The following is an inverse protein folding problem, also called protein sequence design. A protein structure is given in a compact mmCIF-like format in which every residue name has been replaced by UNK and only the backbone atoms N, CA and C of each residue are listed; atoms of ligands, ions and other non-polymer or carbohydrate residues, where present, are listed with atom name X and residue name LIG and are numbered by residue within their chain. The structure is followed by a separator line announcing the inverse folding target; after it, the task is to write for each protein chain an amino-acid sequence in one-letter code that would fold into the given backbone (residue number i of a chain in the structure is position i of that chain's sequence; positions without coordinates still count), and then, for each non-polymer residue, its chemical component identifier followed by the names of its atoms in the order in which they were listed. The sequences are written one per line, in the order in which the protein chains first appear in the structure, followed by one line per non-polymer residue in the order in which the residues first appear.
data_IF_302697883043
#
_entry.id   IF_302697883043
#
_cell.length_a   1.000
_cell.length_b   1.000
_cell.length_c   1.000
_cell.angle_alpha   90.00
_cell.angle_beta   90.00
_cell.angle_gamma   90.00
#
_symmetry.space_group_name_H-M   'P 1'
#
loop_
_entity.id
_entity.type
_entity.pdbx_description
1 polymer ?
#
# COMPACT_ATOMS: atom_id res chain seq x y z
N UNK A 1 70.26 20.09 16.88
CA UNK A 1 69.65 19.62 16.11
C UNK A 1 68.37 18.00 16.42
N UNK A 2 68.21 18.22 17.81
CA UNK A 2 67.39 17.44 18.47
C UNK A 2 65.84 18.04 18.56
N UNK A 3 65.35 19.77 18.69
CA UNK A 3 64.22 20.08 18.63
C UNK A 3 63.38 20.65 17.29
N UNK A 4 64.34 20.86 16.68
CA UNK A 4 63.67 20.75 15.07
C UNK A 4 62.62 19.92 14.79
N UNK A 5 62.99 18.54 15.44
CA UNK A 5 62.13 17.19 14.89
C UNK A 5 60.61 17.51 15.46
N UNK A 6 60.61 17.87 16.96
CA UNK A 6 59.34 17.44 17.77
C UNK A 6 58.75 19.03 17.36
N UNK A 7 58.52 19.72 16.29
CA UNK A 7 57.74 21.22 15.67
C UNK A 7 57.15 20.37 14.59
N UNK A 8 57.52 20.01 13.96
CA UNK A 8 57.04 19.26 12.43
C UNK A 8 56.13 17.97 13.04
N UNK A 9 56.06 17.49 13.83
CA UNK A 9 55.14 16.35 14.13
C UNK A 9 54.01 16.66 14.59
N UNK A 10 53.79 17.59 15.28
CA UNK A 10 53.01 18.82 15.70
C UNK A 10 51.84 19.47 15.20
N UNK A 11 52.25 19.79 13.54
CA UNK A 11 51.39 20.46 12.67
C UNK A 11 50.82 19.23 11.96
N UNK A 12 51.12 17.97 11.98
CA UNK A 12 50.48 16.75 10.89
C UNK A 12 49.03 16.64 11.64
N UNK A 13 49.03 16.59 12.74
CA UNK A 13 47.37 16.22 13.16
C UNK A 13 46.50 17.55 13.58
N UNK A 14 46.82 18.33 12.16
CA UNK A 14 45.46 19.62 12.34
C UNK A 14 44.69 19.30 10.92
N UNK A 15 45.21 18.50 10.30
CA UNK A 15 44.69 18.28 8.49
C UNK A 15 43.15 16.87 9.11
N UNK A 16 43.53 16.36 9.84
CA UNK A 16 42.56 15.15 10.33
C UNK A 16 41.34 15.96 10.38
N UNK A 17 40.39 16.07 9.73
CA UNK A 17 38.97 15.89 8.72
C UNK A 17 38.12 16.60 10.03
N UNK A 18 37.46 17.50 9.79
CA UNK A 18 36.17 18.27 10.23
C UNK A 18 35.31 17.64 9.67
N UNK A 19 34.75 17.23 10.38
CA UNK A 19 33.88 16.17 9.76
C UNK A 19 32.64 17.20 9.36
N UNK A 20 32.67 17.10 8.20
CA UNK A 20 31.24 18.21 7.74
C UNK A 20 29.82 17.68 8.58
N UNK A 21 28.63 18.40 9.02
CA UNK A 21 28.22 18.42 9.65
C UNK A 21 26.64 18.39 9.34
N UNK A 22 27.01 18.63 7.57
CA UNK A 22 25.97 18.32 6.65
C UNK A 22 25.94 17.35 5.67
N UNK A 23 27.11 16.53 5.88
CA UNK A 23 27.13 15.32 4.99
C UNK A 23 26.19 14.14 5.48
N UNK A 24 25.07 14.31 4.83
CA UNK A 24 24.09 13.25 4.98
C UNK A 24 24.86 11.71 4.17
N UNK A 25 25.17 11.08 5.58
CA UNK A 25 25.09 9.96 5.70
C UNK A 25 24.27 9.23 5.35
N UNK A 26 24.15 9.03 4.09
CA UNK A 26 23.14 7.84 3.25
C UNK A 26 23.70 6.27 3.65
N UNK A 27 23.35 6.05 5.27
CA UNK A 27 23.28 4.97 5.05
C UNK A 27 22.16 4.66 3.81
N UNK A 28 22.38 3.43 3.41
CA UNK A 28 21.86 2.74 2.05
C UNK A 28 20.29 2.47 2.80
N UNK A 29 19.80 2.91 3.32
CA UNK A 29 18.05 2.74 3.64
C UNK A 29 18.00 1.22 3.15
N UNK A 30 18.07 0.43 3.44
CA UNK A 30 17.49 -1.19 3.46
C UNK A 30 16.39 -1.21 2.79
N UNK A 31 15.86 -1.57 1.55
CA UNK A 31 14.62 -1.20 0.78
C UNK A 31 13.50 -1.49 2.13
N UNK A 32 12.58 -0.66 2.62
CA UNK A 32 12.05 -1.10 3.81
C UNK A 32 11.74 -3.04 3.31
N UNK A 33 12.09 -3.55 4.08
CA UNK A 33 11.96 -4.70 4.06
C UNK A 33 10.57 -4.55 4.39
N UNK A 34 9.66 -5.91 3.35
CA UNK A 34 8.25 -6.15 3.36
C UNK A 34 7.95 -6.19 4.75
N UNK A 35 7.40 -5.61 5.69
CA UNK A 35 6.88 -6.11 6.58
C UNK A 35 5.97 -6.98 6.32
N UNK A 36 6.49 -8.67 6.36
CA UNK A 36 5.49 -9.23 6.43
C UNK A 36 4.89 -9.26 7.43
N UNK A 37 3.39 -7.99 7.16
CA UNK A 37 2.47 -8.91 7.88
C UNK A 37 2.24 -10.11 7.61
N UNK A 38 1.86 -10.69 8.98
CA UNK A 38 0.83 -11.80 9.04
C UNK A 38 -0.29 -11.30 8.20
N UNK A 39 -0.50 -12.19 6.97
CA UNK A 39 -2.16 -12.43 6.49
C UNK A 39 -2.77 -12.61 7.28
N UNK A 40 -3.21 -11.44 8.07
CA UNK A 40 -4.40 -11.29 9.37
C UNK A 40 -5.48 -12.40 8.99
N UNK A 41 -5.62 -13.96 9.69
CA UNK A 41 -6.60 -14.91 8.87
C UNK A 41 -7.85 -13.96 8.96
N UNK A 42 -9.09 -13.62 8.45
CA UNK A 42 -10.49 -13.29 8.91
C UNK A 42 -10.67 -13.61 9.86
N UNK A 43 -11.70 -12.72 10.53
CA UNK A 43 -12.40 -13.36 12.10
C UNK A 43 -13.30 -14.49 11.02
N UNK A 44 -13.22 -15.59 11.43
CA UNK A 44 -14.07 -16.99 11.29
C UNK A 44 -15.47 -16.62 11.59
N UNK A 45 -15.75 -16.44 13.04
CA UNK A 45 -16.84 -16.47 13.27
C UNK A 45 -16.98 -16.14 14.82
N UNK A 46 -17.74 -15.74 15.38
CA UNK A 46 -17.41 -14.94 16.88
C UNK A 46 -19.12 -15.44 17.60
N UNK A 47 -19.61 -16.46 18.26
CA UNK A 47 -20.86 -16.28 18.99
C UNK A 47 -21.33 -15.61 19.90
N UNK A 48 -21.42 -14.61 19.94
CA UNK A 48 -22.49 -14.15 21.55
C UNK A 48 -23.87 -14.68 22.12
N UNK A 49 -23.68 -15.62 22.83
CA UNK A 49 -25.18 -15.35 23.74
C UNK A 49 -25.24 -14.29 24.86
N UNK A 50 -26.62 -13.68 24.35
CA UNK A 50 -27.07 -12.95 25.39
C UNK A 50 -28.39 -13.65 26.57
N UNK A 51 -28.03 -12.74 27.69
CA UNK A 51 -28.89 -13.23 28.95
C UNK A 51 -30.09 -13.55 28.14
N UNK A 52 -31.20 -14.63 28.55
CA UNK A 52 -31.92 -14.88 28.47
C UNK A 52 -33.49 -13.85 28.81
N UNK A 53 -33.23 -12.83 29.59
CA UNK A 53 -34.40 -11.73 29.63
C UNK A 53 -33.87 -10.81 28.32
N UNK A 54 -33.23 -10.83 27.55
CA UNK A 54 -33.43 -10.08 25.97
C UNK A 54 -34.01 -10.32 25.60
N UNK A 55 -34.69 -9.25 25.00
CA UNK A 55 -36.01 -8.95 23.75
C UNK A 55 -35.87 -8.27 22.52
N UNK A 56 -34.54 -7.37 23.00
CA UNK A 56 -34.63 -6.25 22.08
C UNK A 56 -33.16 -6.04 21.72
N UNK A 57 -32.63 -6.04 20.87
CA UNK A 57 -31.53 -5.79 20.42
C UNK A 57 -31.61 -4.18 20.00
N UNK A 58 -30.56 -3.31 20.59
CA UNK A 58 -31.13 -1.93 20.34
C UNK A 58 -29.51 -1.33 19.33
N UNK A 59 -28.96 -1.71 19.92
CA UNK A 59 -27.15 -1.34 18.88
C UNK A 59 -26.32 -2.34 19.61
N UNK A 60 -25.65 -2.52 18.18
CA UNK A 60 -24.08 -3.51 18.42
C UNK A 60 -23.31 -2.02 18.09
N UNK A 61 -22.07 -2.24 19.31
CA UNK A 61 -20.44 -0.77 19.11
C UNK A 61 -19.44 -2.14 19.55
N UNK A 62 -18.67 -1.58 18.05
CA UNK A 62 -17.57 -2.23 17.39
C UNK A 62 -16.44 -1.38 18.14
N UNK A 63 -14.88 -1.69 18.85
CA UNK A 63 -13.83 -1.56 19.24
C UNK A 63 -12.98 -1.45 18.69
N UNK A 64 -12.08 -1.21 17.93
CA UNK A 64 -11.42 -1.25 16.83
C UNK A 64 -9.82 -0.81 16.88
N UNK A 65 -8.49 -0.97 17.03
CA UNK A 65 -7.35 -0.22 16.64
C UNK A 65 -7.50 0.34 15.45
N UNK A 66 -6.87 1.53 15.08
CA UNK A 66 -6.72 1.77 13.52
C UNK A 66 -5.07 1.52 13.43
N UNK A 67 -4.79 2.07 12.25
CA UNK A 67 -3.01 1.75 11.90
C UNK A 67 -2.09 2.76 12.66
N UNK A 68 -2.59 3.54 13.33
CA UNK A 68 -2.23 4.60 13.76
C UNK A 68 -1.79 4.17 15.11
N UNK A 69 -2.69 3.07 16.02
CA UNK A 69 -2.73 3.08 16.99
C UNK A 69 -3.42 3.46 17.44
N UNK A 70 -4.18 4.34 17.06
CA UNK A 70 -5.42 4.87 18.15
C UNK A 70 -6.85 4.00 17.88
N UNK A 71 -7.56 4.21 19.06
CA UNK A 71 -8.56 3.27 19.16
C UNK A 71 -9.47 4.03 18.39
N UNK A 72 -10.58 3.72 17.66
CA UNK A 72 -11.44 3.92 16.88
C UNK A 72 -13.09 3.35 18.01
N UNK A 73 -14.38 3.62 17.48
CA UNK A 73 -15.49 3.00 17.36
C UNK A 73 -16.53 3.06 16.68
N UNK A 74 -16.97 2.27 16.25
CA UNK A 74 -18.45 2.36 15.16
C UNK A 74 -19.71 1.49 15.52
N UNK A 75 -20.96 2.41 16.15
CA UNK A 75 -21.92 1.71 16.46
C UNK A 75 -22.86 1.57 15.28
N UNK A 76 -23.41 0.39 15.57
CA UNK A 76 -24.77 0.36 14.46
C UNK A 76 -26.38 -0.12 15.12
N UNK A 77 -27.27 1.20 15.05
CA UNK A 77 -28.61 0.90 15.26
C UNK A 77 -29.13 -0.22 15.04
N UNK A 78 -30.15 -1.08 15.49
CA UNK A 78 -30.73 -1.95 15.21
C UNK A 78 -31.86 -2.29 15.33
N UNK A 79 -32.35 -2.22 16.28
CA UNK A 79 -33.82 -1.83 17.01
C UNK A 79 -34.62 -2.87 16.98
N UNK A 80 -34.63 -3.97 17.43
CA UNK A 80 -35.10 -5.13 16.86
C UNK A 80 -35.43 -6.53 17.66
N UNK A 81 -36.47 -7.18 17.99
CA UNK A 81 -36.50 -8.31 18.32
C UNK A 81 -35.84 -9.09 18.12
N UNK A 82 -35.51 -9.61 19.32
CA UNK A 82 -34.94 -10.95 19.00
C UNK A 82 -35.04 -12.74 19.78
N UNK A 83 -34.12 -13.33 19.47
CA UNK A 83 -34.54 -15.02 20.23
C UNK A 83 -33.38 -14.95 21.08
N UNK A 84 -33.26 -15.02 22.06
CA UNK A 84 -32.03 -14.94 22.70
C UNK A 84 -31.12 -16.75 22.91
N UNK A 85 -32.25 -17.63 22.14
CA UNK A 85 -32.03 -19.26 21.99
C UNK A 85 -31.02 -19.08 20.78
N UNK A 86 -30.82 -18.42 19.93
CA UNK A 86 -30.08 -18.09 19.30
C UNK A 86 -28.92 -16.93 19.45
N UNK A 87 -27.39 -17.63 19.30
CA UNK A 87 -26.81 -16.59 19.51
C UNK A 87 -26.61 -15.62 18.29
N UNK A 88 -25.97 -14.75 18.64
CA UNK A 88 -25.61 -13.54 17.35
C UNK A 88 -24.43 -14.17 17.05
N UNK A 89 -24.14 -14.38 15.48
CA UNK A 89 -22.77 -14.88 15.36
C UNK A 89 -22.51 -13.41 14.26
N UNK A 90 -20.78 -13.33 15.12
CA UNK A 90 -20.12 -11.79 14.21
C UNK A 90 -18.98 -12.69 13.50
N UNK A 91 -19.05 -12.48 11.78
CA UNK A 91 -18.19 -12.80 11.14
C UNK A 91 -17.70 -12.04 10.24
N UNK A 92 -16.35 -12.11 10.08
CA UNK A 92 -16.09 -11.27 8.77
C UNK A 92 -15.85 -12.43 7.61
N UNK A 93 -16.50 -12.66 7.00
CA UNK A 93 -17.23 -12.86 5.78
C UNK A 93 -16.66 -12.34 4.78
N UNK A 94 -15.43 -12.73 4.39
CA UNK A 94 -14.64 -12.99 3.05
C UNK A 94 -15.27 -13.32 1.59
N UNK A 95 -16.45 -12.54 1.14
CA UNK A 95 -16.86 -12.87 0.46
C UNK A 95 -16.92 -14.33 -0.29
N UNK A 96 -16.87 -15.36 0.03
CA UNK A 96 -16.71 -16.61 -0.58
C UNK A 96 -17.83 -16.91 -1.61
N UNK A 97 -18.93 -16.04 -1.57
CA UNK A 97 -19.64 -15.68 -3.09
C UNK A 97 -19.41 -14.99 -3.96
N UNK A 98 -17.96 -14.06 -3.79
CA UNK A 98 -17.83 -13.53 -5.04
C UNK A 98 -16.24 -14.66 -5.24
N UNK A 99 -16.60 -15.73 -5.20
CA UNK A 99 -15.31 -16.39 -6.61
C UNK A 99 -16.93 -16.81 -7.18
N UNK A 100 -17.02 -14.86 -7.54
CA UNK A 100 -17.37 -14.87 -9.03
C UNK A 100 -15.70 -15.35 -9.90
N UNK A 101 -15.62 -15.43 -11.21
CA UNK A 101 -14.25 -15.75 -11.56
C UNK A 101 -14.47 -13.91 -11.80
N UNK A 102 -13.28 -13.55 -11.14
CA UNK A 102 -13.78 -11.67 -11.10
C UNK A 102 -13.16 -11.45 -12.92
N UNK A 103 -13.97 -11.29 -13.25
CA UNK A 103 -14.04 -11.12 -15.03
C UNK A 103 -13.17 -9.69 -14.99
N UNK A 104 -11.62 -10.44 -15.97
CA UNK A 104 -10.92 -8.83 -16.26
C UNK A 104 -11.54 -8.03 -16.84
N UNK A 105 -11.12 -6.66 -16.00
CA UNK A 105 -11.64 -5.58 -16.52
C UNK A 105 -10.11 -5.22 -17.22
N UNK A 106 -10.28 -4.59 -18.26
CA UNK A 106 -9.29 -4.17 -19.24
C UNK A 106 -9.55 -2.52 -19.39
N UNK A 107 -8.78 -1.72 -19.32
CA UNK A 107 -8.23 -0.46 -19.72
C UNK A 107 -7.11 0.12 -20.47
N UNK A 108 -7.16 0.77 -21.74
CA UNK A 108 -6.15 1.23 -22.22
C UNK A 108 -5.76 3.01 -21.83
N UNK A 109 -4.98 3.13 -21.99
CA UNK A 109 -4.39 4.31 -21.82
C UNK A 109 -2.86 4.43 -22.81
N UNK A 110 -3.23 5.04 -23.72
CA UNK A 110 -2.19 5.75 -25.10
C UNK A 110 -1.60 4.00 -25.21
N UNK A 111 -0.73 4.09 -24.93
CA UNK A 111 0.26 2.83 -24.90
C UNK A 111 0.26 1.74 -24.19
N UNK A 112 -0.61 1.95 -23.07
CA UNK A 112 -0.85 1.24 -22.24
C UNK A 112 -1.77 0.20 -22.34
N UNK A 113 -1.92 -1.58 -21.74
CA UNK A 113 -3.18 -1.58 -21.50
C UNK A 113 -2.80 -2.17 -19.85
N UNK A 114 -4.22 -1.97 -19.18
CA UNK A 114 -4.14 -2.66 -17.56
C UNK A 114 -5.02 -3.66 -17.63
N UNK A 115 -4.68 -4.65 -16.89
CA UNK A 115 -5.99 -5.82 -16.90
C UNK A 115 -5.96 -5.93 -15.43
N UNK A 116 -7.14 -5.87 -14.33
CA UNK A 116 -7.49 -5.90 -13.01
C UNK A 116 -7.99 -6.66 -13.10
N UNK A 117 -7.64 -7.91 -12.15
CA UNK A 117 -7.81 -9.25 -11.99
C UNK A 117 -8.04 -9.25 -10.34
N UNK A 118 -9.38 -8.82 -9.35
CA UNK A 118 -9.22 -8.91 -7.49
C UNK A 118 -7.82 -7.79 -7.13
N UNK A 119 -6.99 -8.38 -6.53
CA UNK A 119 -5.78 -7.71 -6.02
C UNK A 119 -5.02 -7.53 -6.70
N UNK A 120 -4.55 -8.03 -7.79
CA UNK A 120 -3.67 -8.06 -8.54
C UNK A 120 -4.15 -6.91 -10.25
N UNK A 121 -3.25 -6.23 -10.37
CA UNK A 121 -3.22 -4.99 -12.06
C UNK A 121 -1.62 -5.90 -12.64
N UNK A 122 -2.18 -6.03 -13.82
CA UNK A 122 -1.26 -6.35 -15.53
C UNK A 122 -1.26 -4.82 -15.23
N UNK A 123 -0.29 -4.31 -16.13
CA UNK A 123 0.22 -3.41 -16.82
C UNK A 123 1.38 -4.03 -18.12
N UNK A 124 0.56 -4.03 -18.84
CA UNK A 124 1.16 -4.22 -20.17
C UNK A 124 1.76 -2.54 -21.10
N UNK A 125 3.05 -3.08 -21.23
CA UNK A 125 4.04 -1.91 -21.38
C UNK A 125 5.40 -1.61 -22.21
N UNK A 126 6.14 -1.44 -23.02
CA UNK A 126 7.09 -1.52 -23.59
C UNK A 126 8.12 -1.46 -22.68
N UNK A 127 7.49 0.13 -21.57
CA UNK A 127 9.08 0.59 -21.23
C UNK A 127 8.95 0.44 -20.05
N UNK A 128 10.76 0.49 -19.53
CA UNK A 128 11.39 0.16 -18.28
C UNK A 128 10.98 0.89 -16.95
N UNK A 129 10.28 -0.23 -16.10
CA UNK A 129 10.17 0.52 -14.24
C UNK A 129 11.87 1.65 -14.62
N UNK A 130 11.73 2.70 -14.33
CA UNK A 130 12.72 3.84 -13.82
C UNK A 130 12.99 3.31 -11.42
N UNK A 131 11.46 3.74 -10.94
CA UNK A 131 11.05 3.77 -9.93
C UNK A 131 9.83 3.45 -9.20
N UNK A 132 9.57 3.13 -8.21
CA UNK A 132 8.10 2.82 -7.80
C UNK A 132 8.31 3.05 -6.04
N UNK A 133 7.35 3.64 -5.72
CA UNK A 133 7.00 3.65 -4.61
C UNK A 133 5.33 3.73 -4.16
N UNK A 134 5.48 4.04 -2.11
CA UNK A 134 3.94 4.20 -2.32
C UNK A 134 3.95 6.02 -1.72
N UNK A 135 2.52 6.78 -2.01
CA UNK A 135 2.52 7.72 -1.04
C UNK A 135 1.15 7.44 -0.22
N UNK A 136 0.91 7.82 0.92
CA UNK A 136 0.11 8.25 2.07
C UNK A 136 -1.18 8.91 1.46
N UNK A 137 -2.31 8.71 1.95
CA UNK A 137 -3.06 10.28 2.15
C UNK A 137 -3.41 10.89 0.70
N UNK A 138 -3.53 10.26 -0.51
CA UNK A 138 -4.57 9.27 -0.15
C UNK A 138 -3.51 7.94 -0.60
N UNK A 139 -3.74 6.87 -0.63
CA UNK A 139 -3.02 5.72 -0.42
C UNK A 139 -2.34 5.26 -2.40
N UNK A 140 -1.81 5.54 -2.76
CA UNK A 140 -1.26 5.36 -4.25
C UNK A 140 0.03 4.84 -4.31
N UNK A 141 0.18 3.69 -5.42
CA UNK A 141 1.39 3.04 -5.73
C UNK A 141 2.25 4.04 -7.07
N UNK A 142 3.03 4.50 -6.94
CA UNK A 142 3.55 5.37 -8.38
C UNK A 142 4.60 4.66 -8.94
N UNK A 143 4.48 4.61 -9.78
CA UNK A 143 5.65 3.62 -11.14
C UNK A 143 5.92 4.74 -12.24
N UNK A 144 7.09 5.21 -12.16
CA UNK A 144 7.76 5.93 -13.19
C UNK A 144 8.51 4.71 -14.25
N UNK A 145 8.01 5.04 -15.16
CA UNK A 145 8.46 4.26 -16.59
C UNK A 145 9.83 5.01 -17.43
N UNK A 146 10.35 4.53 -18.15
CA UNK A 146 10.96 5.41 -19.29
C UNK A 146 10.31 5.66 -20.50
N UNK A 147 10.53 7.45 -20.80
CA UNK A 147 9.30 8.02 -21.81
C UNK A 147 10.14 7.89 -22.90
N UNK A 148 9.11 7.56 -23.87
CA UNK A 148 9.89 8.03 -25.15
C UNK A 148 9.31 9.48 -25.41
N UNK A 149 9.01 9.46 -26.72
CA UNK A 149 8.56 11.07 -27.83
C UNK A 149 6.73 11.43 -27.24
N UNK A 150 6.43 10.23 -27.11
CA UNK A 150 4.63 10.90 -27.18
C UNK A 150 4.15 11.06 -25.77
N UNK A 151 3.14 12.14 -25.67
CA UNK A 151 2.62 12.55 -24.72
C UNK A 151 1.00 11.88 -24.08
N UNK A 152 1.04 11.71 -22.94
CA UNK A 152 -0.04 11.04 -22.58
C UNK A 152 -0.40 11.48 -20.78
N UNK A 153 -1.46 11.78 -21.34
CA UNK A 153 -2.23 12.36 -19.86
C UNK A 153 -3.43 12.10 -19.90
N UNK A 154 -4.30 11.13 -19.24
CA UNK A 154 -5.13 9.99 -18.67
C UNK A 154 -5.50 9.47 -17.89
N UNK A 155 -6.91 9.48 -17.07
CA UNK A 155 -7.23 9.11 -15.61
C UNK A 155 -8.21 8.73 -16.28
N UNK A 156 -8.32 7.43 -15.34
CA UNK A 156 -9.92 6.59 -15.53
C UNK A 156 -10.19 5.91 -14.26
N UNK A 157 -11.40 6.12 -13.81
CA UNK A 157 -12.05 6.15 -12.41
C UNK A 157 -12.57 4.59 -12.48
N UNK A 158 -12.26 3.68 -12.15
CA UNK A 158 -12.43 2.47 -11.48
C UNK A 158 -13.52 1.64 -10.41
N UNK A 159 -14.97 1.66 -11.05
CA UNK A 159 -15.87 0.99 -10.44
C UNK A 159 -15.75 -0.45 -9.25
N UNK A 160 -14.23 -0.78 -8.67
CA UNK A 160 -13.58 -1.84 -8.25
C UNK A 160 -13.32 -1.50 -6.96
N UNK A 161 -12.86 -2.81 -6.19
CA UNK A 161 -12.32 -2.93 -4.93
C UNK A 161 -10.91 -2.47 -5.14
N UNK A 162 -9.94 -2.36 -4.03
CA UNK A 162 -8.49 -2.59 -4.24
C UNK A 162 -7.87 -0.89 -5.19
N UNK A 163 -8.23 -1.27 -6.59
CA UNK A 163 -7.55 0.12 -7.37
C UNK A 163 -8.99 1.43 -7.74
N UNK A 164 -9.03 1.96 -7.46
CA UNK A 164 -10.16 2.89 -7.62
C UNK A 164 -9.92 4.23 -8.69
N UNK A 165 -8.32 4.25 -9.03
CA UNK A 165 -8.30 5.20 -10.06
C UNK A 165 -6.98 4.89 -10.64
N UNK A 166 -6.97 4.95 -12.27
CA UNK A 166 -5.19 4.82 -12.83
C UNK A 166 -5.51 5.99 -13.52
N UNK A 167 -4.06 6.80 -13.43
CA UNK A 167 -3.88 7.90 -13.81
C UNK A 167 -2.53 7.66 -14.82
N UNK A 168 -2.39 7.93 -15.91
CA UNK A 168 -1.21 8.09 -16.65
C UNK A 168 -0.97 9.61 -17.21
N UNK A 169 0.37 9.73 -16.40
CA UNK A 169 1.08 11.26 -16.58
C UNK A 169 2.47 11.35 -17.49
N UNK A 170 2.60 12.63 -18.20
CA UNK A 170 3.83 12.89 -18.92
C UNK A 170 4.62 13.60 -18.03
N UNK A 171 5.84 12.74 -17.88
CA UNK A 171 6.67 13.89 -17.32
C UNK A 171 8.18 14.38 -18.63
N UNK A 172 8.62 15.32 -18.25
CA UNK A 172 10.03 15.05 -19.14
C UNK A 172 11.22 14.13 -19.24
N UNK A 173 11.40 13.59 -18.53
CA UNK A 173 12.16 12.13 -18.86
C UNK A 173 11.90 10.71 -18.53
N UNK A 174 10.20 11.16 -17.99
CA UNK A 174 9.13 9.54 -17.70
C UNK A 174 7.54 9.85 -17.88
N UNK A 175 7.34 8.32 -18.23
CA UNK A 175 5.73 8.44 -17.47
C UNK A 175 5.25 8.30 -16.69
N UNK A 176 4.33 9.13 -15.64
CA UNK A 176 4.08 8.27 -14.34
C UNK A 176 2.48 7.75 -14.30
N UNK A 177 3.07 6.31 -13.84
CA UNK A 177 1.12 5.93 -13.79
C UNK A 177 1.34 5.84 -12.10
N UNK A 178 -0.06 6.11 -11.99
CA UNK A 178 -0.37 6.28 -10.94
C UNK A 178 -1.64 5.43 -10.19
N UNK A 179 -1.75 4.30 -9.52
CA UNK A 179 -2.56 3.45 -9.04
C UNK A 179 -3.25 3.71 -7.74
N UNK A 180 -4.28 4.94 -7.53
CA UNK A 180 -5.09 5.00 -6.06
C UNK A 180 -5.50 3.88 -5.70
N UNK A 181 -5.87 3.55 -4.24
CA UNK A 181 -6.09 2.71 -4.03
C UNK A 181 -7.10 3.07 -2.19
N UNK A 182 -8.12 2.24 -2.59
CA UNK A 182 -9.30 2.30 -1.20
C UNK A 182 -8.67 2.05 0.34
N UNK A 183 -7.56 1.38 0.23
CA UNK A 183 -6.37 1.16 1.61
C UNK A 183 -5.34 1.03 1.53
N UNK A 184 -4.45 0.85 2.70
CA UNK A 184 -3.35 0.51 2.86
C UNK A 184 -2.88 -0.73 2.44
N UNK A 185 -2.14 -0.93 1.61
CA UNK A 185 -1.87 -2.20 1.53
C UNK A 185 -0.33 -2.50 1.04
N UNK A 186 -0.02 -3.47 1.55
CA UNK A 186 1.76 -4.08 0.77
C UNK A 186 1.84 -4.29 -0.29
N UNK A 187 2.76 -4.47 -1.59
CA UNK A 187 2.58 -4.72 -3.13
C UNK A 187 3.82 -5.50 -3.10
N UNK A 188 3.66 -6.30 -4.11
CA UNK A 188 4.72 -6.57 -5.04
C UNK A 188 4.86 -6.78 -6.52
N UNK A 189 6.06 -5.88 -7.02
CA UNK A 189 5.85 -6.03 -8.53
C UNK A 189 7.01 -7.10 -9.49
N UNK A 190 6.19 -7.89 -10.12
CA UNK A 190 6.96 -9.09 -10.92
C UNK A 190 7.17 -8.30 -12.65
N UNK A 191 8.35 -8.32 -13.28
CA UNK A 191 8.22 -8.37 -14.28
C UNK A 191 8.10 -9.48 -15.36
N UNK A 192 7.33 -9.24 -16.42
CA UNK A 192 7.78 -10.56 -17.16
C UNK A 192 7.67 -9.58 -18.64
N UNK A 193 7.92 -11.00 -19.99
CA UNK A 193 8.09 -10.71 -21.04
C UNK A 193 7.11 -9.68 -21.60
N UNK A 194 6.23 -9.41 -21.16
CA UNK A 194 4.97 -8.00 -21.87
C UNK A 194 5.04 -7.03 -21.21
N UNK A 195 5.08 -6.73 -19.89
CA UNK A 195 5.36 -5.95 -18.83
C UNK A 195 5.46 -6.26 -17.34
N UNK A 196 4.68 -5.70 -16.57
CA UNK A 196 4.40 -5.91 -15.19
C UNK A 196 3.11 -6.16 -14.52
N UNK A 197 3.28 -7.70 -13.22
CA UNK A 197 2.05 -7.58 -12.97
C UNK A 197 2.62 -6.83 -11.04
N UNK A 198 1.57 -5.90 -11.07
CA UNK A 198 1.40 -5.52 -9.37
C UNK A 198 0.42 -6.28 -8.13
N UNK A 199 0.84 -6.51 -7.26
CA UNK A 199 -0.04 -7.31 -6.85
C UNK A 199 -0.34 -7.30 -5.34
N UNK A 200 -1.36 -7.12 -4.62
CA UNK A 200 -1.92 -6.07 -3.18
C UNK A 200 -1.56 -7.01 -2.03
N UNK A 201 -0.59 -6.71 -1.12
CA UNK A 201 -0.53 -7.83 -0.08
C UNK A 201 -1.81 -7.75 0.91
#
# INVERSE_FOLDING_TARGET
MKKAIYISAMCLNLLLGREDPFELKMTPKKSPQSVEGEISQPLESLDVKLPSTTRILKEVKFIYQKIDGSIGEKSVKIERDIDWHYPITISQIGDKSIIEEKKPMSYTLGDFEFIIIGKSIRIYSPYKILQNFVLPKPFRIIIDLRRTEKIINQDIKLKGRFFTDISLGTHQDFYRVTLALDGQYGYNIEQDEKGYIITLK
#
